data_IF_082545732084
#
_entry.id   IF_082545732084
#
_cell.length_a   1.000
_cell.length_b   1.000
_cell.length_c   1.000
_cell.angle_alpha   90.00
_cell.angle_beta   90.00
_cell.angle_gamma   90.00
#
_symmetry.space_group_name_H-M   'P 1'
#
loop_
_entity.id
_entity.type
_entity.pdbx_description
1 polymer ?
#
# COMPACT_ATOMS: atom_id res chain seq x y z
N UNK A 1 -72.56 -5.22 -24.36
CA UNK A 1 -72.53 -4.05 -23.08
C UNK A 1 -71.55 -4.62 -22.34
N UNK A 2 -71.23 -3.10 -21.84
CA UNK A 2 -70.43 -3.40 -20.41
C UNK A 2 -68.88 -3.89 -19.71
N UNK A 3 -68.01 -3.29 -20.18
CA UNK A 3 -66.69 -2.99 -19.32
C UNK A 3 -65.95 -4.10 -18.73
N UNK A 4 -65.66 -4.56 -19.61
CA UNK A 4 -63.52 -4.74 -18.94
C UNK A 4 -63.09 -3.32 -18.67
N UNK A 5 -63.04 -3.55 -17.66
CA UNK A 5 -62.47 -2.81 -17.03
C UNK A 5 -61.12 -2.47 -15.62
N UNK A 6 -60.20 -2.11 -15.99
CA UNK A 6 -59.41 -1.97 -15.52
C UNK A 6 -59.19 -3.52 -14.20
N UNK A 7 -58.34 -4.13 -14.53
CA UNK A 7 -57.33 -5.24 -13.64
C UNK A 7 -55.62 -5.02 -14.57
N UNK A 8 -55.17 -3.85 -15.08
CA UNK A 8 -54.04 -3.33 -15.62
C UNK A 8 -53.07 -2.85 -14.07
N UNK A 9 -53.52 -2.97 -12.82
CA UNK A 9 -53.03 -1.98 -12.25
C UNK A 9 -52.79 -2.76 -10.71
N UNK A 10 -52.03 -3.37 -10.26
CA UNK A 10 -51.59 -4.12 -9.62
C UNK A 10 -50.27 -5.08 -9.41
N UNK A 11 -49.37 -4.71 -10.07
CA UNK A 11 -48.32 -5.90 -10.05
C UNK A 11 -47.06 -5.35 -10.68
N UNK A 12 -46.82 -4.38 -9.94
CA UNK A 12 -45.58 -3.82 -9.48
C UNK A 12 -44.89 -3.40 -8.31
N UNK A 13 -45.38 -4.21 -6.93
CA UNK A 13 -44.88 -3.93 -5.97
C UNK A 13 -44.50 -5.60 -5.40
N UNK A 14 -43.64 -5.94 -5.75
CA UNK A 14 -43.01 -7.01 -5.41
C UNK A 14 -41.63 -7.74 -5.63
N UNK A 15 -40.89 -6.78 -5.95
CA UNK A 15 -39.45 -6.60 -6.60
C UNK A 15 -38.79 -5.27 -5.60
N UNK A 16 -38.94 -5.54 -4.69
CA UNK A 16 -37.95 -4.46 -3.17
C UNK A 16 -37.35 -5.21 -1.66
N UNK A 17 -36.85 -6.19 -1.95
CA UNK A 17 -36.13 -6.53 -0.54
C UNK A 17 -35.28 -7.92 -0.90
N UNK A 18 -33.86 -7.70 -1.69
CA UNK A 18 -33.12 -8.87 -1.50
C UNK A 18 -32.05 -8.21 -2.26
N UNK A 19 -31.71 -7.32 -1.72
CA UNK A 19 -30.11 -6.50 -1.79
C UNK A 19 -30.02 -6.72 -0.41
N UNK A 20 -29.71 -7.78 0.01
CA UNK A 20 -29.02 -8.06 1.44
C UNK A 20 -27.54 -7.81 1.38
N UNK A 21 -27.60 -6.36 1.53
CA UNK A 21 -26.05 -5.71 2.09
C UNK A 21 -25.73 -6.75 3.01
N UNK A 22 -24.78 -7.73 2.49
CA UNK A 22 -23.93 -8.29 2.80
C UNK A 22 -23.30 -7.37 3.45
N UNK A 23 -22.92 -6.70 4.31
CA UNK A 23 -22.08 -6.46 5.13
C UNK A 23 -21.02 -7.63 5.53
N UNK A 24 -20.02 -8.03 4.69
CA UNK A 24 -18.79 -8.28 4.82
C UNK A 24 -18.31 -7.20 5.22
N UNK A 25 -17.82 -7.21 6.31
CA UNK A 25 -16.89 -6.54 7.48
C UNK A 25 -15.33 -7.53 6.86
N UNK A 26 -14.89 -7.09 6.21
CA UNK A 26 -13.84 -7.39 4.95
C UNK A 26 -13.09 -5.89 5.70
N UNK A 27 -12.43 -5.94 6.93
CA UNK A 27 -11.41 -4.71 7.68
C UNK A 27 -10.01 -4.76 6.71
N UNK A 28 -10.15 -5.60 5.54
CA UNK A 28 -8.98 -5.74 4.59
C UNK A 28 -8.84 -4.12 3.81
N UNK A 29 -8.00 -3.28 4.81
CA UNK A 29 -7.69 -2.09 4.13
C UNK A 29 -6.72 -2.18 2.53
N UNK A 30 -7.99 -1.39 1.78
CA UNK A 30 -7.63 -1.41 -0.14
C UNK A 30 -6.93 -1.18 0.04
N UNK A 31 -5.30 -1.76 -0.21
CA UNK A 31 -4.33 -0.78 -0.88
C UNK A 31 -4.49 -0.13 -1.92
N UNK A 32 -3.71 0.87 -1.92
CA UNK A 32 -3.63 1.81 -2.90
C UNK A 32 -2.95 1.21 -3.69
N UNK A 33 -2.67 1.61 -5.44
CA UNK A 33 -1.53 1.35 -6.13
C UNK A 33 -0.26 1.83 -5.69
N UNK A 34 0.72 1.16 -6.32
CA UNK A 34 2.14 1.01 -6.37
C UNK A 34 3.22 1.27 -7.59
N UNK A 35 4.44 0.94 -6.96
CA UNK A 35 5.23 0.56 -8.61
C UNK A 35 6.06 -0.31 -7.88
N UNK A 36 6.28 -2.32 -8.43
CA UNK A 36 6.58 -3.25 -8.56
C UNK A 36 8.35 -2.69 -8.88
N UNK A 37 9.41 -3.36 -8.76
CA UNK A 37 10.57 -4.03 -9.08
C UNK A 37 11.41 -4.92 -8.71
N UNK A 38 11.20 -5.80 -9.11
CA UNK A 38 11.80 -7.53 -9.08
C UNK A 38 13.27 -7.78 -9.45
N UNK A 39 13.84 -6.85 -10.05
CA UNK A 39 15.59 -6.43 -10.99
C UNK A 39 16.35 -5.47 -9.83
N UNK A 40 16.94 -6.04 -8.69
CA UNK A 40 18.01 -5.23 -7.92
C UNK A 40 18.39 -4.20 -8.62
N UNK A 41 19.15 -4.39 -9.62
CA UNK A 41 19.98 -3.75 -10.50
C UNK A 41 18.95 -2.48 -10.60
N UNK A 42 17.75 -2.83 -11.55
CA UNK A 42 16.76 -1.55 -12.07
C UNK A 42 16.66 -1.17 -10.79
N UNK A 43 15.93 -1.23 -9.93
CA UNK A 43 15.97 -0.63 -8.62
C UNK A 43 16.57 0.25 -7.92
N UNK A 44 18.02 -0.01 -8.33
CA UNK A 44 18.78 0.80 -7.65
C UNK A 44 19.29 1.59 -8.49
N UNK A 45 19.24 1.86 -9.98
CA UNK A 45 19.67 2.50 -10.92
C UNK A 45 18.22 3.80 -10.59
N UNK A 46 17.18 2.93 -11.01
CA UNK A 46 15.97 4.01 -10.81
C UNK A 46 15.99 4.97 -9.24
N UNK A 47 16.99 4.42 -8.21
CA UNK A 47 16.96 5.26 -6.97
C UNK A 47 17.45 6.15 -7.12
N UNK A 48 18.76 5.77 -8.04
CA UNK A 48 20.32 6.36 -8.55
C UNK A 48 20.00 8.23 -9.09
N UNK A 49 19.39 7.80 -9.98
CA UNK A 49 19.00 8.53 -11.07
C UNK A 49 18.09 9.29 -10.72
N UNK A 50 17.01 9.50 -9.42
CA UNK A 50 16.20 10.29 -9.17
C UNK A 50 16.47 11.73 -8.90
N UNK A 51 16.07 12.19 -9.77
CA UNK A 51 16.49 13.78 -9.64
C UNK A 51 15.38 14.79 -8.21
N UNK A 52 14.52 14.39 -7.98
CA UNK A 52 13.97 14.72 -7.15
C UNK A 52 14.17 14.75 -5.41
N UNK A 53 13.29 14.83 -4.97
CA UNK A 53 12.97 14.38 -3.85
C UNK A 53 12.55 12.88 -3.39
N UNK A 54 13.53 12.00 -2.33
CA UNK A 54 13.57 10.81 -2.55
C UNK A 54 13.90 10.22 -1.21
N UNK A 55 13.60 9.21 -0.63
CA UNK A 55 13.44 8.95 0.74
C UNK A 55 13.99 6.95 0.07
N UNK A 56 14.67 6.06 0.66
CA UNK A 56 14.79 4.71 0.79
C UNK A 56 14.30 4.25 2.08
N UNK A 57 13.60 3.61 2.12
CA UNK A 57 13.08 3.14 3.71
C UNK A 57 13.05 1.94 3.78
N UNK A 58 13.97 1.21 4.97
CA UNK A 58 13.92 -0.51 5.05
C UNK A 58 12.59 -0.34 6.20
N UNK A 59 11.45 -1.30 6.11
CA UNK A 59 10.45 -1.83 6.54
C UNK A 59 10.78 -3.28 7.56
N UNK A 60 11.91 -3.06 7.48
CA UNK A 60 12.49 -4.58 8.30
C UNK A 60 12.58 -3.70 9.95
N UNK A 61 12.21 -4.90 10.85
CA UNK A 61 12.17 -4.54 12.29
C UNK A 61 13.87 -4.35 12.29
N UNK A 62 13.78 -2.87 13.37
CA UNK A 62 14.78 -2.40 14.16
C UNK A 62 15.91 -3.08 14.28
N UNK A 63 15.98 -4.41 15.21
CA UNK A 63 17.27 -5.07 15.26
C UNK A 63 17.68 -5.50 13.98
N UNK A 64 16.89 -5.72 12.63
CA UNK A 64 17.86 -6.20 11.64
C UNK A 64 18.12 -4.98 10.83
N UNK A 65 17.89 -3.88 10.67
CA UNK A 65 18.44 -2.85 10.54
C UNK A 65 19.59 -2.16 11.18
N UNK A 66 19.70 -2.46 12.22
CA UNK A 66 20.66 -2.32 13.10
C UNK A 66 21.87 -3.56 13.12
N UNK A 67 21.65 -4.41 12.41
CA UNK A 67 22.65 -5.28 12.37
C UNK A 67 22.92 -5.37 10.45
N UNK A 68 22.58 -4.31 9.91
CA UNK A 68 23.04 -3.60 8.94
C UNK A 68 21.70 -3.63 7.34
N UNK A 69 21.94 -2.06 6.56
CA UNK A 69 21.41 -1.77 5.88
C UNK A 69 22.09 -1.16 5.04
N UNK A 70 21.38 -0.64 3.69
CA UNK A 70 21.70 -0.06 2.87
C UNK A 70 21.73 1.29 3.23
N UNK A 71 23.19 1.66 2.73
CA UNK A 71 23.79 3.03 2.57
C UNK A 71 22.79 3.76 2.43
N UNK A 72 22.10 4.99 3.38
CA UNK A 72 21.39 6.15 2.76
C UNK A 72 19.82 5.73 3.83
N UNK A 73 19.69 4.84 3.93
CA UNK A 73 18.55 3.85 4.24
C UNK A 73 18.02 4.78 5.18
N UNK A 74 16.34 4.91 5.73
CA UNK A 74 15.96 5.09 7.07
C UNK A 74 15.30 3.58 7.40
N UNK A 75 14.90 3.69 8.91
CA UNK A 75 14.16 2.70 9.11
C UNK A 75 13.01 2.77 9.54
N UNK A 76 11.55 2.19 8.51
CA UNK A 76 10.46 2.74 9.40
C UNK A 76 9.46 1.05 9.28
N UNK A 77 9.70 0.05 10.63
CA UNK A 77 9.45 -0.99 10.48
C UNK A 77 7.87 -1.11 9.89
N UNK A 78 7.46 -1.97 9.42
CA UNK A 78 6.32 -2.40 8.87
C UNK A 78 5.26 -3.78 9.75
N UNK A 79 6.62 -4.48 10.51
CA UNK A 79 6.00 -5.88 11.41
C UNK A 79 5.53 -5.57 12.66
N UNK A 80 5.16 -4.21 12.99
CA UNK A 80 4.55 -3.64 14.05
C UNK A 80 3.37 -3.23 13.78
N UNK A 81 2.84 -2.72 13.03
CA UNK A 81 1.58 -2.35 12.47
C UNK A 81 0.23 -3.33 12.30
N UNK A 82 0.13 -4.38 13.29
CA UNK A 82 -0.76 -5.07 13.02
C UNK A 82 -2.15 -4.66 13.37
N UNK A 83 -2.66 -3.50 13.88
CA UNK A 83 -4.05 -3.27 14.23
C UNK A 83 -4.11 -1.92 13.22
N UNK A 84 -5.04 -1.58 13.11
CA UNK A 84 -5.49 -0.12 12.99
C UNK A 84 -5.10 1.13 13.02
N UNK A 85 -5.02 0.81 14.60
CA UNK A 85 -4.26 1.90 15.50
C UNK A 85 -3.14 2.40 15.24
N UNK A 86 -2.35 1.03 15.25
CA UNK A 86 -0.61 0.89 14.43
C UNK A 86 -1.07 1.77 13.25
N UNK A 87 -1.52 0.85 12.47
CA UNK A 87 -1.09 1.42 10.82
C UNK A 87 -1.59 3.38 10.98
N UNK A 88 -2.49 3.59 11.71
CA UNK A 88 -2.32 4.88 11.63
C UNK A 88 -1.91 6.12 12.40
N UNK A 89 -0.70 5.19 13.30
CA UNK A 89 0.65 5.95 13.93
C UNK A 89 1.69 6.17 12.73
N UNK A 90 1.65 4.80 12.23
CA UNK A 90 2.49 4.63 10.76
C UNK A 90 2.72 5.52 9.91
N UNK A 91 1.28 5.83 9.39
CA UNK A 91 0.91 7.00 8.29
C UNK A 91 1.29 8.18 8.54
N UNK A 92 1.39 8.46 10.20
CA UNK A 92 1.67 9.92 10.49
C UNK A 92 2.60 10.01 10.94
N UNK A 93 3.55 9.16 10.74
CA UNK A 93 5.06 9.15 11.20
C UNK A 93 5.93 9.07 9.63
N UNK A 94 5.36 8.79 9.09
CA UNK A 94 5.52 8.71 7.35
C UNK A 94 5.17 10.17 7.01
N UNK A 95 4.14 10.87 7.12
CA UNK A 95 4.15 11.87 6.78
C UNK A 95 4.80 13.48 7.38
N UNK A 96 4.75 12.70 8.98
CA UNK A 96 5.94 13.52 9.36
C UNK A 96 7.25 14.00 8.83
N UNK A 97 7.69 12.85 8.94
CA UNK A 97 9.37 12.40 8.19
C UNK A 97 9.39 12.91 6.45
N UNK A 98 8.38 12.95 5.54
CA UNK A 98 8.56 13.26 4.33
C UNK A 98 7.36 14.18 3.93
N UNK A 99 7.41 15.06 2.80
CA UNK A 99 6.70 15.53 2.48
C UNK A 99 6.06 14.34 1.14
N UNK A 100 4.30 14.68 0.67
CA UNK A 100 3.80 13.71 -0.07
C UNK A 100 4.68 13.73 -1.68
N UNK A 101 5.17 15.10 -1.71
CA UNK A 101 6.11 15.22 -3.27
C UNK A 101 7.43 14.41 -3.18
N UNK A 102 7.28 13.68 -2.23
CA UNK A 102 8.94 12.82 -1.72
C UNK A 102 8.63 11.45 -2.55
N UNK A 103 9.74 10.21 -3.39
CA UNK A 103 9.80 9.21 -3.97
C UNK A 103 9.99 8.82 -2.98
N UNK A 104 9.23 7.57 -2.42
CA UNK A 104 9.57 6.67 -1.81
C UNK A 104 9.65 5.38 -2.26
N UNK A 105 11.13 4.86 -1.30
CA UNK A 105 11.46 3.37 -1.98
C UNK A 105 11.68 2.85 -0.75
N UNK A 106 10.75 1.57 -1.24
CA UNK A 106 10.62 0.42 0.09
C UNK A 106 11.09 -0.44 -0.53
N UNK A 107 12.48 -1.08 0.93
CA UNK A 107 12.65 -2.57 0.87
C UNK A 107 12.46 -3.38 2.34
N UNK A 108 12.28 -4.61 2.55
CA UNK A 108 12.26 -5.58 3.14
C UNK A 108 12.47 -6.65 3.55
N UNK A 109 12.22 -7.44 3.84
CA UNK A 109 12.45 -9.20 4.46
C UNK A 109 11.76 -9.57 2.51
N UNK A 110 12.18 -10.71 1.94
CA UNK A 110 11.45 -11.50 1.26
C UNK A 110 9.72 -11.81 1.75
N UNK A 111 9.84 -11.81 2.70
CA UNK A 111 8.18 -12.14 2.91
C UNK A 111 7.73 -10.92 2.54
N UNK A 112 7.32 -10.20 1.36
CA UNK A 112 7.08 -8.89 0.09
C UNK A 112 5.86 -8.64 0.68
N UNK A 113 4.66 -9.03 1.32
CA UNK A 113 3.53 -8.64 1.93
C UNK A 113 3.65 -6.98 2.53
N UNK A 114 4.49 -7.53 3.47
CA UNK A 114 4.61 -6.27 4.56
C UNK A 114 5.01 -5.19 3.69
N UNK A 115 5.39 -4.74 2.73
CA UNK A 115 6.46 -4.11 1.79
C UNK A 115 5.40 -3.72 1.01
N UNK A 116 4.31 -4.51 0.59
CA UNK A 116 3.45 -4.11 -0.60
C UNK A 116 2.31 -3.63 0.36
N UNK A 117 1.97 -3.99 1.81
CA UNK A 117 0.98 -2.96 2.35
C UNK A 117 1.44 -1.73 3.00
N UNK A 118 3.23 -1.91 3.23
CA UNK A 118 3.33 -0.23 3.02
C UNK A 118 3.54 0.72 2.11
N UNK A 119 3.64 0.31 0.77
CA UNK A 119 3.62 0.94 -0.11
C UNK A 119 1.91 1.06 -0.43
N UNK A 120 1.61 0.33 -0.55
CA UNK A 120 0.23 0.63 -1.05
C UNK A 120 -0.82 2.09 0.27
N UNK A 121 -0.59 1.51 1.35
CA UNK A 121 -0.72 2.41 2.14
C UNK A 121 -0.24 4.34 2.03
N UNK A 122 1.08 3.96 1.93
CA UNK A 122 1.64 5.29 1.40
C UNK A 122 0.94 5.75 0.21
N UNK A 123 0.65 5.41 -0.49
CA UNK A 123 0.19 5.60 -2.25
C UNK A 123 -1.37 6.01 -2.10
N UNK A 124 -2.33 5.55 -0.54
CA UNK A 124 -3.46 5.86 -0.07
C UNK A 124 -3.37 7.56 0.26
N UNK A 125 -2.65 7.55 0.99
CA UNK A 125 -2.26 8.51 2.19
C UNK A 125 -1.60 9.72 1.58
N UNK A 126 -1.42 10.37 0.48
CA UNK A 126 -0.81 11.47 -0.81
C UNK A 126 -0.08 11.03 -0.96
N UNK A 127 1.03 10.07 -1.10
CA UNK A 127 2.09 10.01 -2.06
C UNK A 127 1.69 9.94 -3.49
N UNK A 128 0.62 8.61 -3.48
CA UNK A 128 0.35 8.06 -4.97
C UNK A 128 1.39 7.18 -5.75
N UNK A 129 0.58 6.79 -6.47
CA UNK A 129 1.24 5.54 -7.38
C UNK A 129 3.19 5.40 -7.32
N UNK A 130 3.28 6.80 -8.40
CA UNK A 130 4.48 7.00 -8.89
C UNK A 130 5.40 7.10 -7.71
N UNK A 131 5.07 7.82 -6.79
CA UNK A 131 5.85 8.12 -5.46
C UNK A 131 6.15 7.32 -4.57
N UNK A 132 4.93 5.88 -4.80
CA UNK A 132 5.20 4.58 -3.57
C UNK A 132 5.97 3.53 -4.98
N UNK A 133 7.34 3.10 -4.26
CA UNK A 133 8.10 2.26 -5.35
C UNK A 133 8.52 1.07 -4.02
N UNK A 134 8.30 0.15 -4.37
CA UNK A 134 8.75 -1.25 -3.81
C UNK A 134 9.68 -1.87 -4.35
N UNK A 135 10.82 -2.60 -3.84
CA UNK A 135 11.37 -3.71 -4.41
C UNK A 135 11.47 -5.19 -3.34
N UNK A 136 10.64 -6.18 -4.58
CA UNK A 136 9.69 -7.03 -3.97
C UNK A 136 10.70 -8.47 -3.39
N UNK A 137 12.09 -8.24 -3.69
CA UNK A 137 13.15 -9.70 -3.41
C UNK A 137 13.63 -9.27 -2.47
N UNK A 138 13.54 -8.99 -1.21
CA UNK A 138 14.17 -8.38 0.00
C UNK A 138 15.90 -7.78 0.00
N UNK A 139 16.34 -7.42 1.20
CA UNK A 139 17.27 -6.76 1.24
C UNK A 139 18.59 -7.32 0.84
N UNK A 140 18.45 -8.65 1.06
CA UNK A 140 20.26 -9.62 0.63
C UNK A 140 20.02 -9.17 -0.74
N UNK A 141 19.09 -9.38 -1.76
CA UNK A 141 19.02 -9.12 -3.21
C UNK A 141 19.84 -8.00 -3.41
N UNK A 142 18.96 -6.73 -2.80
CA UNK A 142 19.47 -4.85 -2.94
C UNK A 142 21.14 -5.02 -2.49
N UNK A 143 21.32 -5.69 -1.28
CA UNK A 143 22.89 -5.57 -0.72
C UNK A 143 23.84 -5.73 -1.81
N UNK A 144 23.50 -6.64 -2.77
CA UNK A 144 24.28 -7.29 -3.43
C UNK A 144 24.88 -6.31 -4.95
N UNK A 145 23.89 -5.20 -4.90
CA UNK A 145 23.99 -4.60 -6.40
C UNK A 145 24.25 -2.70 -5.45
N UNK A 146 24.04 -2.72 -4.08
CA UNK A 146 24.11 -1.37 -3.11
C UNK A 146 25.50 -1.10 -2.79
N UNK A 147 26.14 0.18 -3.10
CA UNK A 147 27.49 0.63 -3.66
C UNK A 147 27.46 1.64 -2.49
#
# INVERSE_FOLDING_TARGET
MKRLRNYFVMLTVAILALFGTSCSSDDSEELGPFVEYTEAQTFYDTYTSYKGAKALIDTREKSKFEAGHLTGADNLPADIYNTADDNAQWSKDLLAKYPTNTCLFFYGTTSFQMTKAVAGRASRIGYGKENSRIYSKGYDALKAVWK
#
